data_IF_453987714623
#
_entry.id   IF_453987714623
#
_cell.length_a   1.000
_cell.length_b   1.000
_cell.length_c   1.000
_cell.angle_alpha   90.00
_cell.angle_beta   90.00
_cell.angle_gamma   90.00
#
_symmetry.space_group_name_H-M   'P 1'
#
loop_
_entity.id
_entity.type
_entity.pdbx_description
1 polymer ?
#
# COMPACT_ATOMS: atom_id res chain seq x y z
N UNK A 1 -5.08 -9.54 -5.35
CA UNK A 1 -6.40 -9.53 -5.72
C UNK A 1 -7.42 -8.58 -4.65
N UNK A 2 -8.21 -7.32 -4.49
CA UNK A 2 -8.67 -6.88 -3.75
C UNK A 2 -10.67 -7.36 -4.19
N UNK A 3 -11.14 -7.65 -3.48
CA UNK A 3 -12.29 -8.24 -3.98
C UNK A 3 -13.18 -6.60 -2.98
N UNK A 4 -13.93 -6.52 -3.72
CA UNK A 4 -14.99 -5.17 -2.99
C UNK A 4 -16.20 -5.31 -3.27
N UNK A 5 -16.60 -5.76 -3.95
CA UNK A 5 -18.14 -6.63 -4.13
C UNK A 5 -17.93 -7.89 -5.47
N UNK A 6 -19.02 -8.37 -5.18
CA UNK A 6 -19.62 -9.77 -6.52
C UNK A 6 -19.40 -9.10 -8.01
N UNK A 7 -19.06 -8.20 -8.00
CA UNK A 7 -18.86 -7.48 -9.65
C UNK A 7 -17.78 -6.16 -9.61
N UNK A 8 -17.11 -6.14 -8.38
CA UNK A 8 -16.06 -4.80 -8.39
C UNK A 8 -14.38 -5.99 -7.76
N UNK A 9 -13.57 -5.68 -8.33
CA UNK A 9 -12.47 -6.30 -8.04
C UNK A 9 -11.26 -5.63 -9.04
N UNK A 10 -10.48 -4.94 -7.70
CA UNK A 10 -9.19 -4.23 -8.19
C UNK A 10 -7.75 -5.67 -8.33
N UNK A 11 -6.98 -5.41 -9.04
CA UNK A 11 -5.91 -6.12 -9.95
C UNK A 11 -4.74 -5.68 -8.24
N UNK A 12 -3.79 -6.65 -8.29
CA UNK A 12 -2.85 -6.40 -7.86
C UNK A 12 -1.91 -5.62 -8.27
N UNK A 13 -2.08 -5.73 -9.41
CA UNK A 13 -1.08 -4.64 -10.75
C UNK A 13 -1.40 -3.20 -10.15
N UNK A 14 -2.96 -2.77 -10.04
CA UNK A 14 -3.28 -1.29 -10.07
C UNK A 14 -3.53 -1.23 -8.54
N UNK A 15 -2.68 -1.41 -8.09
CA UNK A 15 -2.26 -0.69 -6.38
C UNK A 15 -0.61 -1.13 -5.67
N UNK A 16 0.22 -0.09 -5.90
CA UNK A 16 1.60 0.47 -5.55
C UNK A 16 1.60 0.47 -4.43
N UNK A 17 1.90 -0.68 -3.83
CA UNK A 17 3.29 -0.31 -2.45
C UNK A 17 4.16 -0.05 -2.12
N UNK A 18 4.62 1.01 -1.24
CA UNK A 18 5.98 1.36 -1.35
C UNK A 18 6.15 1.34 0.42
N UNK A 19 7.54 0.58 0.36
CA UNK A 19 7.59 -0.02 1.86
C UNK A 19 8.55 1.31 2.13
N UNK A 20 7.97 2.03 3.51
CA UNK A 20 8.67 3.56 4.13
C UNK A 20 9.12 3.85 5.03
N UNK A 21 10.24 4.42 5.17
CA UNK A 21 10.50 4.21 6.55
C UNK A 21 9.48 4.80 7.69
N UNK A 22 9.21 4.01 8.61
CA UNK A 22 8.72 5.13 10.01
C UNK A 22 9.14 6.15 10.45
N UNK A 23 8.66 7.56 10.33
CA UNK A 23 9.43 8.29 10.64
C UNK A 23 8.36 8.84 12.12
N UNK A 24 9.85 8.67 13.36
CA UNK A 24 9.18 8.86 14.30
C UNK A 24 10.18 8.35 15.56
N UNK A 25 10.18 9.32 16.88
CA UNK A 25 11.30 8.57 18.07
C UNK A 25 10.57 7.30 18.13
N UNK A 26 11.35 5.90 17.32
CA UNK A 26 11.09 4.34 17.68
C UNK A 26 12.95 4.23 18.43
N UNK A 27 12.51 2.85 18.77
CA UNK A 27 13.62 2.14 19.29
C UNK A 27 14.49 1.64 18.11
N UNK A 28 15.45 0.89 18.47
CA UNK A 28 16.99 0.19 17.27
C UNK A 28 15.58 -0.66 16.32
N UNK A 29 14.51 -1.42 16.60
CA UNK A 29 14.18 -1.75 15.25
C UNK A 29 13.21 -0.70 14.73
N UNK A 30 12.87 0.16 15.41
CA UNK A 30 12.16 1.07 13.95
C UNK A 30 12.87 2.05 13.32
N UNK A 31 14.35 2.61 13.53
CA UNK A 31 15.72 3.00 12.70
C UNK A 31 16.22 2.13 11.66
N UNK A 32 15.03 1.10 11.95
CA UNK A 32 16.11 -0.47 10.76
C UNK A 32 15.76 -0.75 9.93
N UNK A 33 14.05 -0.88 10.55
CA UNK A 33 13.54 -2.09 8.99
C UNK A 33 12.36 -0.78 8.95
N UNK A 34 11.80 -0.80 7.69
CA UNK A 34 10.91 0.24 6.42
C UNK A 34 9.36 -0.93 6.93
N UNK A 35 9.21 -0.47 8.24
CA UNK A 35 7.90 -1.34 8.75
C UNK A 35 6.65 -0.17 8.26
N UNK A 36 6.46 0.98 7.80
CA UNK A 36 5.68 1.11 7.49
C UNK A 36 5.28 1.68 5.96
N UNK A 37 3.99 1.25 5.36
CA UNK A 37 3.67 0.84 3.75
C UNK A 37 2.66 2.18 3.39
N UNK A 38 3.04 3.07 2.27
CA UNK A 38 1.98 3.75 1.45
C UNK A 38 1.63 2.56 0.61
N UNK A 39 0.38 2.72 0.48
CA UNK A 39 -0.53 2.22 -0.45
C UNK A 39 -0.63 3.35 -0.63
N UNK A 40 -0.57 3.12 -2.70
CA UNK A 40 -1.79 4.21 -3.60
C UNK A 40 -2.28 3.24 -4.49
N UNK A 41 -3.91 3.75 -4.42
CA UNK A 41 -4.62 3.25 -5.65
C UNK A 41 -5.12 4.53 -6.75
N UNK A 42 -4.92 4.36 -7.94
CA UNK A 42 -5.35 5.35 -8.87
C UNK A 42 -6.55 5.48 -9.47
N UNK A 43 -7.69 5.96 -9.04
CA UNK A 43 -9.07 5.12 -9.46
C UNK A 43 -8.87 6.01 -11.20
N UNK A 44 -8.41 7.21 -11.23
CA UNK A 44 -9.00 7.83 -12.72
C UNK A 44 -8.29 6.67 -13.87
N UNK A 45 -6.89 6.20 -13.46
CA UNK A 45 -6.25 5.38 -14.13
C UNK A 45 -6.83 3.69 -14.24
N UNK A 46 -7.43 3.43 -13.10
CA UNK A 46 -7.91 2.27 -12.53
C UNK A 46 -8.79 1.34 -13.89
N UNK A 47 -9.06 0.48 -14.31
CA UNK A 47 -9.52 -0.25 -15.14
C UNK A 47 -10.95 -0.69 -14.90
N UNK A 48 -11.22 -0.26 -14.11
CA UNK A 48 -13.25 -0.44 -13.61
C UNK A 48 -14.32 0.68 -13.71
#
# INVERSE_FOLDING_TARGET
MVQISNKVTIADEEIEIKAIRSQGAGGQNVNKVSTAIHLRFDINASSL
#
